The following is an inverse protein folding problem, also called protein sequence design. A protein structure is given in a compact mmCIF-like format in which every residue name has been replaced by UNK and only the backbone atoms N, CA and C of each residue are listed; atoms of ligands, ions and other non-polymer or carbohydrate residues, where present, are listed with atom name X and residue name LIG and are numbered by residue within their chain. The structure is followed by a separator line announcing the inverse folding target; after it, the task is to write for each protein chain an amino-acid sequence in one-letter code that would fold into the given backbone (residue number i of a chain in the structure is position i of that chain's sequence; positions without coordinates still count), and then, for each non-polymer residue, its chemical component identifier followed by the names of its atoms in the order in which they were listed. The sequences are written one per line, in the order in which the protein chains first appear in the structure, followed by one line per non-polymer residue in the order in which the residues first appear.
data_IF_777218805323
#
_entry.id   IF_777218805323
#
_cell.length_a   1.000
_cell.length_b   1.000
_cell.length_c   1.000
_cell.angle_alpha   90.00
_cell.angle_beta   90.00
_cell.angle_gamma   90.00
#
_symmetry.space_group_name_H-M   'P 1'
#
loop_
_entity.id
_entity.type
_entity.pdbx_description
1 polymer ?
#
# COMPACT_ATOMS: atom_id res chain seq x y z
N UNK A 1 6.22 11.26 -12.52
CA UNK A 1 5.98 11.57 -10.80
C UNK A 1 5.60 13.04 -10.65
N UNK A 2 5.35 13.97 -9.91
CA UNK A 2 4.50 15.37 -10.44
C UNK A 2 5.63 16.11 -9.37
N UNK A 3 6.25 17.31 -9.48
CA UNK A 3 6.71 18.61 -9.07
C UNK A 3 5.39 18.96 -7.85
N UNK A 4 6.19 20.05 -7.32
CA UNK A 4 5.34 21.09 -6.44
C UNK A 4 4.43 21.77 -6.98
N UNK A 5 4.41 21.93 -8.55
CA UNK A 5 3.54 22.69 -9.27
C UNK A 5 2.71 21.78 -10.24
N UNK A 6 2.61 19.99 -9.81
CA UNK A 6 2.05 19.31 -10.43
C UNK A 6 2.39 18.81 -11.64
N UNK A 7 3.21 19.37 -12.53
CA UNK A 7 3.94 19.21 -13.60
C UNK A 7 4.63 18.02 -13.66
N UNK A 8 4.06 17.03 -14.63
CA UNK A 8 4.71 15.28 -14.81
C UNK A 8 6.24 16.21 -15.59
N UNK A 9 7.10 14.66 -14.59
CA UNK A 9 8.72 14.50 -14.64
C UNK A 9 8.83 13.13 -15.63
N UNK A 10 8.70 12.97 -16.91
CA UNK A 10 8.86 11.76 -17.77
C UNK A 10 9.98 10.85 -17.13
N UNK A 11 11.06 11.81 -17.40
CA UNK A 11 12.38 10.96 -17.54
C UNK A 11 12.60 10.73 -16.44
N UNK A 12 12.49 11.62 -15.18
CA UNK A 12 12.89 11.15 -13.75
C UNK A 12 11.49 10.49 -13.33
N UNK A 13 10.83 9.88 -13.83
CA UNK A 13 9.79 8.60 -13.67
C UNK A 13 10.80 7.41 -13.64
N UNK A 14 11.35 7.30 -15.64
CA UNK A 14 11.90 6.36 -15.35
C UNK A 14 13.22 6.33 -14.69
N UNK A 15 13.60 7.25 -14.45
CA UNK A 15 15.24 7.00 -13.34
C UNK A 15 15.00 6.83 -12.32
N UNK A 16 13.72 6.99 -11.61
CA UNK A 16 13.03 6.24 -9.64
C UNK A 16 12.96 5.01 -10.11
N UNK A 17 12.25 4.73 -11.18
CA UNK A 17 12.03 2.95 -11.89
C UNK A 17 13.67 2.07 -11.74
N UNK A 18 14.55 2.89 -12.85
CA UNK A 18 15.86 2.29 -12.65
C UNK A 18 16.56 2.45 -11.05
N UNK A 19 16.21 3.44 -10.48
CA UNK A 19 17.25 3.28 -9.33
C UNK A 19 16.60 2.42 -8.48
N UNK A 20 14.91 2.03 -7.80
CA UNK A 20 14.60 0.53 -7.09
C UNK A 20 15.24 -0.08 -7.79
N UNK A 21 14.96 -0.34 -9.21
CA UNK A 21 15.28 -1.90 -9.87
C UNK A 21 16.73 -1.89 -9.12
N UNK A 22 17.45 -1.33 -9.39
CA UNK A 22 18.64 -1.78 -9.25
C UNK A 22 19.31 -1.58 -7.82
N UNK A 23 18.50 -1.29 -6.77
CA UNK A 23 18.37 -1.00 -5.46
C UNK A 23 17.86 -2.37 -4.76
N UNK A 24 16.96 -2.56 -5.49
CA UNK A 24 16.32 -4.50 -5.21
C UNK A 24 17.35 -5.13 -5.23
N UNK A 25 18.24 -4.91 -7.09
CA UNK A 25 18.96 -6.17 -7.39
C UNK A 25 20.22 -6.22 -6.62
N UNK A 26 20.50 -4.79 -5.88
CA UNK A 26 21.72 -4.80 -4.91
C UNK A 26 21.69 -5.66 -3.85
N UNK A 27 20.21 -5.45 -3.40
CA UNK A 27 19.79 -6.03 -1.87
C UNK A 27 19.50 -4.89 -1.02
N UNK A 28 19.56 -3.33 -1.35
CA UNK A 28 19.80 -2.29 -0.67
C UNK A 28 18.38 -2.32 0.32
N UNK A 29 18.44 -1.39 1.46
CA UNK A 29 17.24 -1.52 2.14
C UNK A 29 16.83 -0.17 1.53
N UNK A 30 15.21 0.16 2.76
CA UNK A 30 14.58 0.78 2.49
C UNK A 30 15.19 2.40 2.05
N UNK A 31 16.44 2.46 3.05
CA UNK A 31 16.67 3.78 3.58
C UNK A 31 17.79 4.10 2.63
N UNK A 32 18.17 2.84 1.94
CA UNK A 32 19.17 3.52 1.34
C UNK A 32 18.47 3.48 -0.01
N UNK A 33 17.95 3.18 -0.95
CA UNK A 33 16.78 3.54 -1.86
C UNK A 33 16.24 5.07 -1.75
N UNK A 34 15.77 5.38 -0.36
CA UNK A 34 15.09 6.65 -0.35
C UNK A 34 16.03 7.47 -0.64
N UNK A 35 17.64 7.82 0.22
CA UNK A 35 18.35 8.20 -0.16
C UNK A 35 18.72 8.56 -1.92
N UNK A 36 19.20 7.17 -2.38
CA UNK A 36 19.38 7.57 -4.04
C UNK A 36 18.01 8.14 -4.66
N UNK A 37 17.06 8.05 -4.60
CA UNK A 37 15.87 8.78 -5.04
C UNK A 37 15.65 10.44 -4.45
N UNK A 38 15.97 10.63 -2.93
CA UNK A 38 16.12 12.09 -2.93
C UNK A 38 17.21 12.63 -3.22
N UNK A 39 18.68 12.13 -3.52
CA UNK A 39 19.80 12.38 -4.48
C UNK A 39 19.12 12.71 -5.81
N UNK A 40 18.59 12.00 -6.62
CA UNK A 40 18.21 11.73 -7.94
C UNK A 40 17.18 13.12 -8.03
N UNK A 41 16.35 13.27 -6.80
CA UNK A 41 15.37 14.59 -7.25
C UNK A 41 15.85 15.83 -6.84
N UNK A 42 16.66 16.05 -6.21
CA UNK A 42 17.08 17.02 -5.71
C UNK A 42 17.05 18.29 -6.68
N UNK A 43 17.23 18.12 -7.84
CA UNK A 43 17.19 19.66 -9.24
C UNK A 43 16.03 19.21 -10.23
N UNK A 44 14.74 18.20 -9.68
CA UNK A 44 13.75 17.96 -9.97
C UNK A 44 12.89 18.14 -9.81
N UNK A 45 12.25 17.95 -8.53
CA UNK A 45 11.36 18.12 -7.17
C UNK A 45 11.65 18.36 -5.86
N UNK A 46 11.42 19.95 -5.86
CA UNK A 46 11.75 20.70 -4.48
C UNK A 46 11.11 20.73 -3.11
N UNK A 47 11.01 20.94 -2.40
CA UNK A 47 10.51 20.50 -1.26
C UNK A 47 9.87 19.44 -0.45
N UNK A 48 10.57 18.45 -1.02
CA UNK A 48 10.57 17.13 -0.52
C UNK A 48 11.56 16.33 0.56
N UNK A 49 11.10 16.58 1.89
CA UNK A 49 12.28 15.93 2.84
C UNK A 49 12.20 14.09 3.05
N UNK A 50 13.26 13.59 3.51
CA UNK A 50 13.63 12.44 3.56
C UNK A 50 12.59 11.74 3.95
N UNK A 51 11.69 11.76 4.61
CA UNK A 51 10.32 11.37 5.03
C UNK A 51 9.80 10.80 3.66
N UNK A 52 9.59 11.81 2.46
CA UNK A 52 8.83 11.44 1.77
C UNK A 52 9.08 10.52 0.37
N UNK A 53 10.57 10.35 0.41
CA UNK A 53 11.13 9.53 0.03
C UNK A 53 11.26 8.26 0.77
N UNK A 54 11.46 8.25 1.46
CA UNK A 54 11.08 7.03 2.51
C UNK A 54 9.79 6.04 2.31
N UNK A 55 8.58 6.87 2.36
CA UNK A 55 7.63 6.36 2.00
C UNK A 55 7.53 6.11 0.68
N UNK A 56 8.17 6.44 -0.18
CA UNK A 56 7.95 6.08 -1.96
C UNK A 56 8.71 5.12 -1.74
N UNK A 57 10.33 4.82 -1.65
CA UNK A 57 10.85 3.77 -2.06
C UNK A 57 10.53 2.45 -0.87
N UNK A 58 9.61 2.81 0.09
CA UNK A 58 8.67 1.82 1.14
C UNK A 58 7.53 1.21 0.08
N UNK A 59 6.56 2.13 -0.16
CA UNK A 59 6.22 2.05 -0.97
C UNK A 59 6.25 0.70 -2.36
N UNK A 60 7.64 1.40 -2.76
CA UNK A 60 7.87 0.39 -4.05
C UNK A 60 8.58 -0.88 -3.49
N UNK A 61 9.06 -1.37 -2.24
CA UNK A 61 9.81 -2.55 -1.92
C UNK A 61 8.55 -3.35 -1.55
N UNK A 62 7.41 -2.35 -0.81
CA UNK A 62 6.35 -3.66 -0.26
C UNK A 62 5.69 -3.85 -1.41
N UNK A 63 5.57 -3.24 -2.24
CA UNK A 63 4.59 -3.80 -4.11
C UNK A 63 5.90 -4.71 -4.35
N UNK A 64 6.87 -4.85 -4.54
CA UNK A 64 7.61 -5.52 -4.83
C UNK A 64 7.38 -6.88 -4.23
N UNK A 65 7.48 -6.90 -3.17
CA UNK A 65 7.26 -8.23 -2.18
C UNK A 65 6.26 -8.76 -2.38
N UNK A 66 4.87 -8.38 -2.25
CA UNK A 66 3.74 -8.50 -2.62
C UNK A 66 3.82 -9.04 -3.89
N UNK A 67 3.88 -8.86 -4.61
CA UNK A 67 3.97 -9.20 -6.02
C UNK A 67 4.39 -10.63 -6.13
N UNK A 68 6.02 -10.25 -5.59
CA UNK A 68 6.93 -12.07 -5.50
C UNK A 68 6.00 -13.25 -4.74
N UNK A 69 5.47 -12.75 -3.34
CA UNK A 69 4.78 -13.56 -2.42
C UNK A 69 3.22 -14.43 -3.52
N UNK A 70 2.96 -13.24 -3.88
CA UNK A 70 1.73 -13.71 -4.57
C UNK A 70 1.85 -14.51 -5.98
N UNK A 71 3.15 -14.07 -6.60
CA UNK A 71 3.53 -14.97 -7.71
C UNK A 71 3.75 -16.36 -7.17
N UNK A 72 4.74 -16.60 -6.52
CA UNK A 72 5.17 -18.16 -5.52
C UNK A 72 4.20 -18.62 -5.26
N UNK A 73 2.75 -17.89 -4.59
CA UNK A 73 1.83 -19.07 -4.61
C UNK A 73 0.71 -19.48 -5.34
N UNK A 74 0.92 -18.94 -6.65
CA UNK A 74 0.20 -18.96 -7.91
C UNK A 74 0.85 -20.38 -8.44
N UNK A 75 2.46 -19.66 -8.78
CA UNK A 75 3.26 -21.38 -8.78
C UNK A 75 3.02 -22.14 -7.68
N UNK A 76 2.67 -22.08 -7.01
CA UNK A 76 2.60 -23.91 -5.95
C UNK A 76 1.02 -23.71 -5.77
N UNK A 77 0.65 -23.30 -7.06
CA UNK A 77 -1.57 -23.76 -6.95
C UNK A 77 -2.24 -23.40 -5.64
N UNK A 78 -1.73 -22.19 -5.08
CA UNK A 78 -2.53 -21.95 -3.44
C UNK A 78 -3.37 -20.71 -4.42
N UNK A 79 -4.00 -21.26 -4.08
CA UNK A 79 -5.85 -20.48 -4.59
C UNK A 79 -6.01 -18.70 -3.81
N UNK A 80 -5.77 -18.58 -2.08
CA UNK A 80 -6.11 -17.80 -1.28
C UNK A 80 -5.05 -17.49 -0.43
N UNK A 81 -5.04 -16.16 0.43
CA UNK A 81 -4.02 -15.65 1.10
C UNK A 81 -4.54 -15.15 2.33
N UNK A 82 -4.07 -15.04 3.46
CA UNK A 82 -4.41 -14.38 4.30
C UNK A 82 -3.97 -13.01 5.07
N UNK A 83 -4.11 -12.01 5.03
CA UNK A 83 -3.18 -10.94 5.60
C UNK A 83 -2.76 -10.92 6.83
N UNK A 84 -1.23 -10.47 6.92
CA UNK A 84 -0.55 -10.76 8.57
C UNK A 84 0.14 -9.73 8.96
N UNK A 85 -0.35 -8.91 9.97
CA UNK A 85 0.51 -7.75 10.63
C UNK A 85 1.31 -8.12 11.89
N UNK A 86 2.35 -7.28 11.96
CA UNK A 86 3.03 -7.56 12.95
C UNK A 86 2.17 -6.82 14.83
N UNK A 87 0.95 -6.32 14.39
CA UNK A 87 0.61 -5.91 15.57
C UNK A 87 0.93 -5.18 16.44
N UNK A 88 1.75 -4.43 16.45
CA UNK A 88 2.92 -3.69 17.50
C UNK A 88 2.21 -2.55 17.84
N UNK A 89 2.82 -1.68 18.43
CA UNK A 89 2.13 -0.15 18.72
C UNK A 89 2.65 0.79 17.60
N UNK A 90 3.13 0.22 16.36
CA UNK A 90 3.23 0.98 14.85
C UNK A 90 2.15 0.63 14.11
N UNK A 91 1.39 -0.19 14.19
CA UNK A 91 0.34 -1.06 13.20
C UNK A 91 -0.53 0.11 13.67
N UNK A 92 -0.90 0.70 12.45
CA UNK A 92 -2.39 1.61 12.15
C UNK A 92 -3.58 1.03 12.22
N UNK A 93 -4.44 1.73 12.42
CA UNK A 93 -5.89 0.87 12.16
C UNK A 93 -6.22 0.68 11.08
N UNK A 94 -5.82 0.94 9.89
CA UNK A 94 -5.76 0.15 8.64
C UNK A 94 -5.58 -0.94 8.58
N UNK A 95 -4.14 -1.39 9.04
CA UNK A 95 -3.49 -2.55 8.81
C UNK A 95 -4.23 -3.43 10.21
N UNK A 96 -4.69 -3.30 11.16
CA UNK A 96 -5.37 -3.95 12.35
C UNK A 96 -6.57 -4.72 11.61
N UNK A 97 -7.23 -3.22 10.88
CA UNK A 97 -8.67 -3.94 10.20
C UNK A 97 -8.70 -4.93 9.01
N UNK A 98 -7.21 -4.98 8.66
CA UNK A 98 -7.23 -5.54 7.32
C UNK A 98 -6.78 -7.38 7.99
N UNK A 99 -6.05 -7.18 9.33
CA UNK A 99 -5.04 -8.47 9.76
C UNK A 99 -6.63 -9.48 9.66
N UNK A 100 -5.64 -10.95 9.18
CA UNK A 100 -7.00 -11.56 9.02
C UNK A 100 -7.67 -11.77 8.05
N UNK A 101 -7.77 -11.19 7.42
CA UNK A 101 -8.84 -11.39 6.11
C UNK A 101 -7.82 -11.54 5.11
N UNK A 102 -9.08 -12.28 4.21
CA UNK A 102 -8.16 -13.43 3.10
C UNK A 102 -8.63 -12.86 1.80
N UNK A 103 -8.16 -13.05 0.62
CA UNK A 103 -8.08 -11.90 -0.40
C UNK A 103 -7.47 -13.82 -1.50
N UNK A 104 -8.09 -13.47 -2.99
CA UNK A 104 -7.98 -14.37 -3.79
C UNK A 104 -6.60 -14.18 -4.43
N UNK A 105 -5.29 -14.81 -4.98
CA UNK A 105 -3.83 -14.63 -5.03
C UNK A 105 -4.34 -14.07 -6.79
N UNK A 106 -5.60 -14.93 -7.67
CA UNK A 106 -5.78 -14.03 -8.88
C UNK A 106 -6.52 -12.60 -9.35
N UNK A 107 -7.15 -12.91 -7.98
CA UNK A 107 -7.73 -10.96 -7.95
C UNK A 107 -6.20 -10.26 -7.77
N UNK A 108 -5.63 -10.82 -6.85
CA UNK A 108 -4.47 -9.52 -6.19
C UNK A 108 -3.57 -9.62 -7.50
N UNK A 109 -2.89 -10.30 -8.22
CA UNK A 109 -1.93 -10.36 -9.59
C UNK A 109 -2.65 -10.13 -10.88
N UNK A 110 -4.47 -9.92 -11.13
CA UNK A 110 -4.91 -9.25 -12.21
C UNK A 110 -4.75 -7.63 -11.53
N UNK A 111 -4.81 -7.21 -10.34
CA UNK A 111 -4.41 -5.82 -9.56
C UNK A 111 -3.16 -5.50 -10.47
N UNK A 112 -2.16 -5.78 -9.89
CA UNK A 112 -0.30 -5.58 -10.47
C UNK A 112 -0.57 -5.75 -12.61
N UNK A 113 -1.32 -6.98 -13.10
CA UNK A 113 -1.51 -6.49 -14.30
C UNK A 113 -1.74 -5.18 -14.81
N UNK A 114 -3.09 -5.05 -14.12
CA UNK A 114 -3.81 -3.49 -14.56
C UNK A 114 -2.54 -2.03 -13.66
N UNK A 115 -1.96 -2.22 -12.91
CA UNK A 115 -1.54 -1.14 -12.42
C UNK A 115 -0.04 -1.23 -13.75
N UNK A 116 0.52 -2.45 -14.16
CA UNK A 116 1.47 -2.07 -15.18
C UNK A 116 1.14 -1.89 -16.29
N UNK A 117 -0.30 -2.59 -16.96
CA UNK A 117 -0.89 -1.86 -18.04
C UNK A 117 -1.20 -0.27 -18.49
N UNK A 118 -1.81 0.37 -17.06
CA UNK A 118 -1.53 1.33 -16.80
C UNK A 118 -1.40 2.13 -15.33
N UNK A 119 -0.21 2.85 -15.39
CA UNK A 119 0.51 3.44 -13.88
C UNK A 119 -0.18 4.55 -14.04
N UNK A 120 -1.16 5.20 -14.61
CA UNK A 120 -1.74 6.87 -14.75
C UNK A 120 -2.92 6.46 -13.73
N UNK A 121 -3.71 5.01 -13.80
CA UNK A 121 -4.77 4.71 -13.15
C UNK A 121 -4.22 3.97 -12.02
N UNK A 122 -3.02 4.00 -11.17
CA UNK A 122 -2.27 3.73 -10.11
C UNK A 122 -3.79 3.75 -8.64
N UNK A 123 -3.94 5.22 -8.87
CA UNK A 123 -4.60 5.71 -7.64
C UNK A 123 -5.81 4.68 -7.36
N UNK A 124 -6.53 5.16 -8.78
CA UNK A 124 -7.86 3.83 -8.33
C UNK A 124 -7.53 2.72 -8.67
N UNK A 125 -6.85 1.88 -9.15
CA UNK A 125 -6.48 0.63 -9.23
C UNK A 125 -6.17 -0.20 -7.74
N UNK A 126 -5.55 0.82 -7.35
CA UNK A 126 -4.92 0.22 -5.57
C UNK A 126 -4.94 1.66 -5.19
N UNK A 127 -5.82 1.51 -4.30
CA UNK A 127 -5.59 3.03 -3.29
C UNK A 127 -5.20 3.05 -2.13
N UNK A 128 -4.62 4.18 -1.55
CA UNK A 128 -3.99 3.93 -0.14
C UNK A 128 -5.31 4.16 0.67
N UNK A 129 -5.58 3.36 1.46
CA UNK A 129 -6.73 3.48 2.96
C UNK A 129 -6.03 5.21 3.78
N UNK A 130 -7.29 5.61 4.03
CA UNK A 130 -6.95 7.12 4.58
C UNK A 130 -7.71 6.78 6.43
N UNK A 131 -7.09 7.60 7.40
CA UNK A 131 -7.70 7.40 8.15
C UNK A 131 -8.64 8.84 8.46
N UNK A 132 -9.88 9.22 8.99
CA UNK A 132 -10.36 10.35 9.23
C UNK A 132 -11.05 10.54 10.76
N UNK A 133 -11.40 11.67 11.30
CA UNK A 133 -12.59 11.58 12.31
C UNK A 133 -13.59 11.90 11.95
N UNK A 134 -15.12 10.71 12.03
CA UNK A 134 -15.97 11.32 11.74
C UNK A 134 -16.52 12.59 12.60
N UNK A 135 -16.43 13.70 12.25
CA UNK A 135 -17.53 14.39 12.99
C UNK A 135 -18.94 15.00 13.75
N UNK A 136 -19.54 13.89 13.36
CA UNK A 136 -21.23 14.18 13.69
C UNK A 136 -20.75 13.02 15.05
N UNK A 137 -20.09 11.35 14.76
CA UNK A 137 -20.12 10.73 15.97
C UNK A 137 -18.38 10.74 16.94
N UNK A 138 -17.82 11.42 16.34
CA UNK A 138 -16.13 11.35 16.71
C UNK A 138 -15.10 10.51 16.70
N UNK A 139 -15.80 9.03 16.13
CA UNK A 139 -14.95 8.05 15.69
C UNK A 139 -14.15 8.01 14.17
N UNK A 140 -12.98 7.62 14.83
CA UNK A 140 -12.08 6.88 13.48
C UNK A 140 -12.82 6.12 12.19
N UNK A 141 -12.95 6.65 11.08
CA UNK A 141 -13.08 5.67 10.05
C UNK A 141 -12.49 5.73 8.92
N UNK A 142 -12.31 4.42 8.45
CA UNK A 142 -11.33 4.40 7.25
C UNK A 142 -11.93 4.76 6.14
N UNK A 143 -11.42 4.95 4.88
CA UNK A 143 -11.74 5.38 3.63
C UNK A 143 -10.99 5.44 2.77
N UNK A 144 -10.92 5.18 1.56
CA UNK A 144 -10.49 5.12 -0.17
C UNK A 144 -11.10 6.78 -0.71
N UNK A 145 -10.15 7.64 -1.65
CA UNK A 145 -10.52 8.29 -2.31
C UNK A 145 -10.51 7.99 -3.81
N UNK A 146 -11.61 8.40 -4.20
CA UNK A 146 -12.07 7.77 -5.73
C UNK A 146 -12.66 8.87 -6.58
N UNK A 147 -11.42 9.61 -6.81
CA UNK A 147 -11.30 10.79 -7.63
C UNK A 147 -11.82 11.56 -6.62
N UNK A 148 -13.08 12.11 -6.76
CA UNK A 148 -13.49 13.68 -5.52
C UNK A 148 -14.21 13.01 -4.10
N UNK A 149 -14.72 11.68 -4.57
CA UNK A 149 -15.39 10.67 -3.15
C UNK A 149 -14.80 10.24 -2.45
N UNK A 150 -15.05 10.25 -0.84
CA UNK A 150 -14.95 9.45 -0.18
C UNK A 150 -15.66 7.80 -0.13
N UNK A 151 -15.06 6.99 -0.55
CA UNK A 151 -15.92 5.61 -0.19
C UNK A 151 -15.63 5.23 1.17
N UNK A 152 -16.48 4.95 2.41
CA UNK A 152 -16.25 4.26 3.35
C UNK A 152 -15.77 2.83 3.20
N UNK A 153 -15.14 2.37 4.15
CA UNK A 153 -14.59 0.88 4.62
C UNK A 153 -14.51 0.45 5.77
N UNK A 154 -14.12 1.20 6.66
CA UNK A 154 -14.76 0.31 8.15
C UNK A 154 -15.00 1.57 8.81
N UNK A 155 -15.96 1.99 10.11
CA UNK A 155 -15.73 2.62 11.18
C UNK A 155 -14.98 1.71 12.12
N UNK A 156 -14.06 2.67 13.18
CA UNK A 156 -13.50 2.15 14.00
C UNK A 156 -14.30 1.95 15.00
N UNK A 157 -15.24 0.98 15.50
CA UNK A 157 -15.93 1.52 16.87
C UNK A 157 -15.14 1.04 18.22
N UNK A 158 -13.77 0.86 18.39
CA UNK A 158 -12.95 0.82 19.31
C UNK A 158 -11.75 0.84 19.11
N UNK A 159 -10.81 1.24 20.03
CA UNK A 159 -8.90 1.47 20.02
C UNK A 159 -8.66 0.41 20.01
N UNK A 160 -7.93 -0.60 19.19
CA UNK A 160 -7.50 -1.65 19.30
C UNK A 160 -6.13 -1.41 19.79
N UNK A 161 -5.40 -0.63 20.22
CA UNK A 161 -4.25 -0.41 20.88
C UNK A 161 -4.34 -1.46 22.06
N UNK A 162 -3.42 -2.43 22.03
CA UNK A 162 -2.89 -2.89 23.18
C UNK A 162 -4.01 -4.95 22.87
N UNK A 163 -4.83 -4.57 22.21
CA UNK A 163 -6.08 -5.97 22.00
C UNK A 163 -5.74 -6.59 20.61
N UNK A 164 -5.24 -7.88 20.03
CA UNK A 164 -4.96 -8.51 19.17
C UNK A 164 -6.30 -8.95 18.17
N UNK A 165 -7.18 -8.87 19.09
CA UNK A 165 -8.65 -9.67 18.21
C UNK A 165 -10.07 -9.15 17.83
N UNK A 166 -9.47 -7.09 17.71
CA UNK A 166 -10.76 -7.29 17.70
C UNK A 166 -10.95 -6.16 16.34
N UNK A 167 -11.61 -6.54 15.09
CA UNK A 167 -11.66 -6.23 14.34
C UNK A 167 -12.70 -5.57 13.37
N UNK A 168 -13.88 -4.46 14.38
CA UNK A 168 -14.28 -4.05 14.14
C UNK A 168 -15.52 -4.42 13.19
N UNK A 169 -16.85 -3.64 12.12
CA UNK A 169 -17.90 -4.19 11.56
C UNK A 169 -17.46 -3.32 10.34
N UNK A 170 -17.41 -4.07 9.05
CA UNK A 170 -16.62 -3.49 8.13
C UNK A 170 -17.72 -4.16 6.89
N UNK A 171 -16.99 -3.57 5.64
CA UNK A 171 -17.03 -3.97 4.42
C UNK A 171 -16.59 -5.76 4.07
N UNK A 172 -17.39 -6.93 3.27
CA UNK A 172 -16.78 -7.67 2.80
C UNK A 172 -15.74 -8.34 2.52
N UNK A 173 -14.76 -9.22 2.25
CA UNK A 173 -13.19 -9.04 1.81
C UNK A 173 -13.88 -9.27 0.25
N UNK A 174 -15.15 -9.30 -0.59
CA UNK A 174 -15.21 -9.44 -1.54
C UNK A 174 -15.29 -7.50 -2.06
N UNK A 175 -15.95 -7.00 -1.20
CA UNK A 175 -16.10 -5.66 -0.99
C UNK A 175 -14.74 -4.59 -1.19
N UNK A 176 -13.98 -5.40 -0.39
CA UNK A 176 -12.51 -4.65 -0.25
C UNK A 176 -11.81 -5.18 -1.47
N UNK A 177 -11.83 -6.14 -1.66
CA UNK A 177 -11.16 -6.77 -3.40
C UNK A 177 -11.58 -5.73 -4.33
N UNK A 178 -12.90 -5.35 -4.78
CA UNK A 178 -13.52 -4.79 -5.35
C UNK A 178 -13.17 -3.22 -5.30
N UNK A 179 -12.84 -2.87 -4.36
CA UNK A 179 -11.73 -1.29 -3.89
C UNK A 179 -10.53 -1.40 -3.87
N UNK A 180 -9.64 -2.77 -4.70
CA UNK A 180 -8.77 -2.52 -5.07
C UNK A 180 -7.73 -2.67 -3.68
N UNK A 181 -8.29 -3.70 -2.48
CA UNK A 181 -7.41 -3.41 -1.48
C UNK A 181 -7.33 -5.25 -0.75
N UNK A 182 -6.81 -5.79 -1.33
CA UNK A 182 -6.28 -7.03 -1.64
C UNK A 182 -4.77 -7.65 -1.07
N UNK A 183 -3.94 -6.49 -1.10
CA UNK A 183 -2.85 -6.63 -0.67
C UNK A 183 -1.97 -5.66 -0.15
N UNK A 184 -0.72 -5.69 0.56
CA UNK A 184 -0.29 -4.51 1.05
C UNK A 184 1.01 -3.98 0.04
N UNK A 185 1.39 -2.59 -0.02
CA UNK A 185 1.01 -1.44 0.88
C UNK A 185 -0.49 -1.41 1.04
N UNK A 186 -1.05 -0.70 2.44
CA UNK A 186 -2.26 -0.35 1.88
C UNK A 186 -1.69 1.34 2.69
N UNK A 187 -0.84 1.26 3.23
CA UNK A 187 -0.28 2.92 3.41
C UNK A 187 1.17 3.07 3.76
N UNK A 188 1.45 4.50 3.80
CA UNK A 188 3.37 4.83 4.05
C UNK A 188 3.56 3.59 4.80
N UNK A 189 4.76 3.19 4.44
CA UNK A 189 5.77 2.23 5.54
C UNK A 189 5.13 1.54 5.97
N UNK A 190 4.19 0.86 5.17
CA UNK A 190 3.65 -0.79 5.61
C UNK A 190 4.08 -1.62 5.94
N UNK A 191 4.03 -2.53 6.90
CA UNK A 191 4.62 -3.54 7.19
C UNK A 191 4.02 -5.16 7.23
N UNK A 192 2.88 -4.96 7.19
CA UNK A 192 1.75 -6.16 6.78
C UNK A 192 2.84 -7.05 5.69
N UNK A 193 2.43 -8.27 5.60
CA UNK A 193 2.67 -9.36 4.86
C UNK A 193 1.34 -9.88 4.65
N UNK A 194 1.63 -11.29 3.18
CA UNK A 194 0.27 -11.96 3.06
C UNK A 194 1.13 -13.34 3.42
N UNK A 195 0.64 -14.17 4.10
CA UNK A 195 0.59 -15.21 4.20
C UNK A 195 -0.01 -16.88 3.31
N UNK A 196 0.60 -17.79 2.84
CA UNK A 196 -0.61 -18.79 1.67
C UNK A 196 -1.57 -19.57 2.81
N UNK A 197 -2.65 -19.69 2.28
CA UNK A 197 -3.73 -20.96 2.89
C UNK A 197 -3.60 -22.03 2.23
N UNK A 198 -3.11 -22.89 2.72
CA UNK A 198 -3.17 -24.03 2.12
C UNK A 198 -4.73 -25.00 2.62
#
# INVERSE_FOLDING_TARGET
MRDEYGRRHEGFGERARQIVAQGLEAGLGREDIARDLEAAARDVIAGRGSFYWETVAGAFVANGRSFAQLSAYAEAGIDRYIIETILDERTTEICRFLDGKTFTVSTGLRTFEQMEADPELAKEISPWVREAIDPDTGRKVLFVERGERRVPVAEVTRSALGTRDDRGDSLSERDLEGLGISFPPYHGLCRTSTVALT
#
